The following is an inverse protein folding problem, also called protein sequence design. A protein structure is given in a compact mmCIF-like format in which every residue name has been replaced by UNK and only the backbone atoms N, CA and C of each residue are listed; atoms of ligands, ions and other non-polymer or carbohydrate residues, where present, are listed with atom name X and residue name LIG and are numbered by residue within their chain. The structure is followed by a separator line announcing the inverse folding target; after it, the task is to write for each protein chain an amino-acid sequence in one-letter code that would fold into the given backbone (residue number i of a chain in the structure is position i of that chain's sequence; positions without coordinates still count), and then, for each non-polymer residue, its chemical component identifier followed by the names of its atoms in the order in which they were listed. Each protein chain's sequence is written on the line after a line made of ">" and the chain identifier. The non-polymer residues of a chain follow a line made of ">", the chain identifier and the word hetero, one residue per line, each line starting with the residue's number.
data_IF_754938983749
#
_entry.id   IF_754938983749
#
_cell.length_a   1.000
_cell.length_b   1.000
_cell.length_c   1.000
_cell.angle_alpha   90.00
_cell.angle_beta   90.00
_cell.angle_gamma   90.00
#
_symmetry.space_group_name_H-M   'P 1'
#
loop_
_entity.id
_entity.type
_entity.pdbx_description
1 polymer ?
#
# COMPACT_ATOMS: atom_id res chain seq x y z
N UNK A 1 2.71 16.82 1.24
CA UNK A 1 3.90 15.89 1.26
C UNK A 1 4.31 15.81 2.78
N UNK A 2 4.88 14.63 3.12
CA UNK A 2 5.74 14.40 4.58
C UNK A 2 7.19 14.16 4.60
N UNK A 3 7.58 14.23 5.24
CA UNK A 3 8.49 13.54 5.44
C UNK A 3 9.27 13.42 6.55
N UNK A 4 9.74 12.34 7.08
CA UNK A 4 10.37 11.45 8.68
C UNK A 4 11.56 11.59 8.47
N UNK A 5 12.34 11.83 9.76
CA UNK A 5 14.10 11.99 9.88
C UNK A 5 14.19 11.00 11.16
N UNK A 6 15.45 11.17 11.46
CA UNK A 6 16.39 10.33 12.35
C UNK A 6 16.43 10.92 13.21
N UNK A 7 17.02 10.57 14.74
CA UNK A 7 17.45 11.13 15.64
C UNK A 7 18.37 12.11 15.32
N UNK A 8 19.58 12.25 14.32
CA UNK A 8 20.30 12.86 13.26
C UNK A 8 19.79 13.67 12.57
N UNK A 9 18.38 13.88 12.76
CA UNK A 9 17.76 14.95 11.62
C UNK A 9 18.26 14.30 10.19
N UNK A 10 18.70 13.22 9.55
CA UNK A 10 18.79 12.71 8.36
C UNK A 10 17.35 12.44 7.76
N UNK A 11 17.11 12.50 6.92
CA UNK A 11 15.96 12.07 6.18
C UNK A 11 16.10 10.68 5.86
N UNK A 12 14.79 10.17 6.12
CA UNK A 12 14.99 8.82 6.02
C UNK A 12 13.37 7.81 5.22
N UNK A 13 12.14 9.32 4.82
CA UNK A 13 10.98 8.86 4.37
C UNK A 13 10.64 10.62 3.62
N UNK A 14 9.67 10.49 2.96
CA UNK A 14 9.16 11.14 2.11
C UNK A 14 8.07 10.16 1.31
N UNK A 15 6.99 11.35 1.63
CA UNK A 15 5.69 10.57 1.65
C UNK A 15 4.98 11.95 0.43
N UNK A 16 4.51 11.59 -0.89
CA UNK A 16 4.21 12.80 -1.29
C UNK A 16 2.47 12.23 -1.95
N UNK A 17 1.26 12.90 -1.79
CA UNK A 17 -0.04 12.55 -1.95
C UNK A 17 -0.19 13.34 -3.09
N UNK A 18 -1.05 12.42 -4.18
CA UNK A 18 -1.10 12.80 -5.21
C UNK A 18 -2.88 12.66 -5.96
N UNK A 19 -3.60 13.78 -6.13
CA UNK A 19 -4.99 14.14 -6.45
C UNK A 19 -4.81 13.45 -7.83
N UNK A 20 -4.46 11.90 -7.88
CA UNK A 20 -4.85 11.36 -9.27
C UNK A 20 -4.25 9.93 -9.16
N UNK A 21 -5.62 9.13 -9.56
CA UNK A 21 -5.07 7.54 -9.67
C UNK A 21 -5.22 7.08 -10.86
N UNK A 22 -4.82 7.73 -11.82
CA UNK A 22 -4.15 7.63 -13.30
C UNK A 22 -2.69 7.02 -13.10
N UNK A 23 -2.61 6.13 -13.46
CA UNK A 23 -0.98 5.44 -13.19
C UNK A 23 -0.36 6.33 -14.61
N UNK A 24 -0.42 6.75 -15.73
CA UNK A 24 0.26 7.00 -16.67
C UNK A 24 0.82 8.79 -16.16
N UNK A 25 0.36 9.76 -15.47
CA UNK A 25 -0.41 10.67 -15.00
C UNK A 25 0.36 10.70 -13.61
N UNK A 26 0.75 9.67 -12.80
CA UNK A 26 1.65 9.52 -11.52
C UNK A 26 3.45 9.53 -11.96
N UNK A 27 3.17 8.78 -12.87
CA UNK A 27 4.03 8.18 -13.41
C UNK A 27 5.42 9.04 -14.44
N UNK A 28 4.42 9.69 -14.76
CA UNK A 28 4.87 11.42 -15.43
C UNK A 28 5.63 12.38 -14.19
N UNK A 29 4.74 12.52 -13.21
CA UNK A 29 5.11 13.26 -12.36
C UNK A 29 6.15 12.64 -11.67
N UNK A 30 6.36 11.17 -11.16
CA UNK A 30 7.44 10.75 -10.34
C UNK A 30 7.75 9.44 -11.21
N UNK A 31 8.72 9.94 -12.39
CA UNK A 31 9.44 8.69 -13.03
C UNK A 31 9.59 7.21 -12.69
N UNK A 32 9.81 7.90 -11.23
CA UNK A 32 10.99 6.19 -10.24
C UNK A 32 9.87 5.07 -10.13
N UNK A 33 8.45 5.63 -10.29
CA UNK A 33 7.20 4.61 -9.97
C UNK A 33 7.42 4.25 -11.34
N UNK A 34 8.02 3.74 -12.59
CA UNK A 34 7.72 3.16 -13.42
C UNK A 34 8.28 1.49 -13.08
N UNK A 35 8.91 1.47 -12.08
CA UNK A 35 10.02 -0.08 -12.11
C UNK A 35 9.06 -0.88 -10.66
N UNK A 36 8.36 0.05 -9.79
CA UNK A 36 7.32 -0.70 -9.12
C UNK A 36 6.29 -1.73 -9.83
N UNK A 37 5.94 -3.01 -9.15
CA UNK A 37 4.82 -4.26 -9.32
C UNK A 37 4.24 -4.17 -8.58
N UNK A 38 3.13 -4.45 -9.04
CA UNK A 38 1.83 -4.61 -8.49
C UNK A 38 1.80 -6.00 -7.25
N UNK A 39 1.34 -5.18 -6.14
CA UNK A 39 1.26 -6.48 -5.18
C UNK A 39 0.22 -7.22 -5.20
N UNK A 40 -0.13 -8.38 -5.61
CA UNK A 40 -1.51 -9.39 -5.12
C UNK A 40 -2.07 -9.08 -4.23
N UNK A 41 -3.46 -8.65 -4.03
CA UNK A 41 -4.55 -8.71 -2.59
C UNK A 41 -4.47 -7.09 -1.69
N UNK A 42 -3.49 -6.43 -2.21
CA UNK A 42 -3.10 -5.67 -1.61
C UNK A 42 -3.85 -4.14 -1.98
N UNK A 43 -4.80 -4.50 -2.55
CA UNK A 43 -5.73 -3.23 -2.64
C UNK A 43 -5.18 -2.70 -3.73
N UNK A 44 -4.57 -2.01 -4.65
CA UNK A 44 -3.80 -1.27 -5.25
C UNK A 44 -1.89 -0.93 -4.84
N UNK A 45 -1.82 -1.69 -4.29
CA UNK A 45 0.04 -1.34 -3.84
C UNK A 45 0.96 -2.05 -4.85
N UNK A 46 1.44 -0.91 -5.28
CA UNK A 46 3.01 -1.17 -5.79
C UNK A 46 3.40 -1.40 -5.63
N UNK A 47 4.94 -1.96 -5.83
CA UNK A 47 5.91 -1.99 -4.76
C UNK A 47 7.72 -1.76 -5.85
N UNK A 48 8.40 -1.53 -5.59
CA UNK A 48 9.57 -1.86 -5.95
C UNK A 48 10.78 -1.47 -4.86
N UNK A 49 11.54 -2.78 -5.04
CA UNK A 49 12.49 -2.51 -3.77
C UNK A 49 14.03 -2.73 -4.44
N UNK A 50 14.89 -1.90 -3.63
CA UNK A 50 16.80 -1.97 -3.81
C UNK A 50 17.72 -2.21 -2.66
N UNK A 51 18.70 -2.23 -3.10
CA UNK A 51 19.47 -2.39 -1.74
C UNK A 51 19.43 -0.74 -1.07
N UNK A 52 19.31 0.09 -0.90
CA UNK A 52 19.35 1.25 -0.16
C UNK A 52 17.79 1.41 0.21
N UNK A 53 16.96 0.86 0.07
CA UNK A 53 15.29 0.96 0.20
C UNK A 53 14.35 0.53 -0.39
N UNK A 54 12.78 1.30 -0.42
CA UNK A 54 12.03 0.75 -0.82
C UNK A 54 11.29 2.32 -1.88
N UNK A 55 10.86 2.03 -2.51
CA UNK A 55 9.44 2.88 -3.14
C UNK A 55 7.94 1.93 -3.26
N UNK A 56 7.33 2.42 -2.32
CA UNK A 56 5.80 1.87 -2.31
C UNK A 56 4.79 2.82 -2.54
N UNK A 57 3.38 2.73 -3.77
CA UNK A 57 2.73 3.61 -4.04
C UNK A 57 1.14 2.93 -3.90
N UNK A 58 0.81 3.44 -3.16
CA UNK A 58 -0.79 2.97 -3.07
C UNK A 58 -1.61 3.48 -3.59
N UNK A 59 -2.50 3.05 -4.61
CA UNK A 59 -3.57 3.96 -5.52
C UNK A 59 -5.08 3.37 -4.78
N UNK A 60 -5.42 4.80 -3.93
CA UNK A 60 -7.16 4.67 -3.45
C UNK A 60 -7.87 5.03 -4.76
N UNK A 61 -8.61 3.82 -5.58
CA UNK A 61 -9.51 4.38 -6.58
C UNK A 61 -10.80 5.16 -5.91
N UNK A 62 -10.52 4.19 -5.12
CA UNK A 62 -12.56 4.76 -3.89
C UNK A 62 -12.41 5.94 -3.73
N UNK A 63 -10.86 6.80 -3.52
CA UNK A 63 -10.92 8.18 -2.53
C UNK A 63 -10.11 9.10 -3.77
N UNK A 64 -9.46 8.49 -5.04
CA UNK A 64 -9.08 9.40 -6.03
C UNK A 64 -7.75 9.81 -5.50
N UNK A 65 -7.24 9.21 -4.46
CA UNK A 65 -5.88 9.75 -4.69
C UNK A 65 -5.18 8.66 -4.56
N UNK A 66 -3.69 9.12 -4.26
CA UNK A 66 -2.37 8.09 -4.91
C UNK A 66 -1.41 8.65 -3.49
N UNK A 67 -0.51 7.72 -3.25
CA UNK A 67 0.52 8.00 -1.82
C UNK A 67 1.98 7.11 -2.45
N UNK A 68 2.90 8.29 -2.61
CA UNK A 68 3.87 7.69 -2.85
C UNK A 68 5.08 8.14 -2.07
N UNK A 69 5.37 6.67 -0.94
CA UNK A 69 6.83 6.36 -0.29
C UNK A 69 7.70 6.18 -0.54
N UNK A 70 8.99 7.15 -0.36
CA UNK A 70 10.34 6.60 -0.68
C UNK A 70 10.67 6.39 0.47
N UNK A 71 11.22 5.62 0.71
CA UNK A 71 12.17 4.94 2.42
C UNK A 71 13.39 4.77 2.04
N UNK A 72 14.18 4.76 3.15
CA UNK A 72 15.67 4.32 3.06
C UNK A 72 15.84 3.06 3.69
N UNK A 73 16.78 2.38 3.58
CA UNK A 73 16.81 0.77 3.43
C UNK A 73 16.35 0.24 5.13
N UNK A 74 16.54 0.94 6.95
CA UNK A 74 16.68 0.71 7.98
C UNK A 74 14.91 1.48 8.24
N UNK A 75 14.06 2.28 7.34
CA UNK A 75 12.49 2.79 7.39
C UNK A 75 12.21 1.70 6.77
N UNK A 76 12.60 0.81 5.16
CA UNK A 76 11.80 -0.38 4.51
C UNK A 76 12.15 -1.50 5.84
N UNK A 77 12.93 -1.95 5.94
CA UNK A 77 12.66 -2.58 7.19
C UNK A 77 12.01 -3.19 7.42
N UNK A 78 11.54 -1.98 8.59
CA UNK A 78 10.60 -1.92 9.53
C UNK A 78 9.01 -1.74 8.83
N UNK A 79 8.87 -0.91 7.73
CA UNK A 79 7.71 -0.84 6.79
C UNK A 79 6.94 -1.95 6.40
N UNK A 80 8.29 -2.70 5.82
CA UNK A 80 7.75 -4.27 4.91
C UNK A 80 7.27 -5.39 6.37
N UNK A 81 7.95 -5.11 7.51
CA UNK A 81 7.43 -5.91 8.61
C UNK A 81 5.76 -5.48 8.90
N UNK A 82 5.70 -4.08 9.34
CA UNK A 82 4.40 -3.47 9.20
C UNK A 82 3.38 -3.83 8.37
N UNK A 83 3.41 -3.80 7.30
CA UNK A 83 2.86 -3.81 5.79
C UNK A 83 2.49 -5.58 5.96
N UNK A 84 3.52 -6.83 5.96
CA UNK A 84 2.99 -8.11 5.79
C UNK A 84 2.14 -8.36 7.59
N UNK A 85 1.91 -7.75 8.54
CA UNK A 85 1.10 -7.98 9.61
C UNK A 85 -0.03 -7.11 9.35
N UNK A 86 -0.30 -5.95 8.51
CA UNK A 86 -1.75 -5.75 8.08
C UNK A 86 -2.26 -6.40 6.89
N UNK A 87 -1.12 -6.75 5.78
CA UNK A 87 -1.82 -7.63 4.83
C UNK A 87 -2.16 -8.99 5.88
N UNK A 88 -2.08 -9.74 6.96
CA UNK A 88 -2.21 -10.67 7.19
C UNK A 88 -3.48 -10.75 7.88
N UNK A 89 -4.20 -9.75 8.74
CA UNK A 89 -5.47 -9.18 9.42
C UNK A 89 -6.32 -8.87 8.39
N UNK A 90 -6.09 -8.02 7.43
CA UNK A 90 -7.08 -8.16 6.39
C UNK A 90 -7.20 -9.34 6.05
N UNK A 91 -6.95 -10.09 5.30
CA UNK A 91 -6.97 -11.42 4.81
C UNK A 91 -7.73 -12.18 5.69
N UNK A 92 -7.25 -12.05 7.04
CA UNK A 92 -8.09 -13.07 8.07
C UNK A 92 -9.85 -12.28 8.49
N UNK A 93 -10.05 -10.83 8.45
CA UNK A 93 -10.98 -10.16 8.20
C UNK A 93 -11.56 -10.61 7.10
N UNK A 94 -11.70 -10.46 5.98
CA UNK A 94 -11.90 -11.03 4.67
C UNK A 94 -12.36 -12.48 5.01
N UNK A 95 -11.66 -13.58 4.92
CA UNK A 95 -12.45 -14.80 5.56
C UNK A 95 -13.36 -15.02 6.23
N UNK A 96 -13.56 -13.87 7.01
CA UNK A 96 -14.20 -13.81 8.35
C UNK A 96 -15.71 -13.09 7.82
N UNK A 97 -15.74 -12.06 6.88
CA UNK A 97 -16.82 -11.47 6.03
C UNK A 97 -17.13 -12.89 4.85
N UNK A 98 -16.46 -13.63 4.36
CA UNK A 98 -17.14 -14.81 3.64
C UNK A 98 -17.92 -15.64 4.49
N UNK A 99 -17.01 -16.55 5.57
CA UNK A 99 -18.04 -16.98 6.50
C UNK A 99 -18.97 -16.39 6.85
N UNK A 100 -19.65 -14.81 7.01
CA UNK A 100 -20.57 -14.49 7.43
C UNK A 100 -21.79 -14.44 6.52
N UNK A 101 -21.51 -14.37 4.86
CA UNK A 101 -22.01 -14.29 4.20
C UNK A 101 -22.82 -15.18 3.15
N UNK A 102 -21.85 -17.02 3.70
CA UNK A 102 -22.31 -18.16 3.27
C UNK A 102 -23.19 -18.47 4.14
N UNK A 103 -22.88 -18.13 5.56
CA UNK A 103 -24.17 -18.36 6.83
C UNK A 103 -25.59 -17.83 6.22
N UNK A 104 -25.22 -16.45 6.01
CA UNK A 104 -26.84 -15.77 5.57
C UNK A 104 -27.42 -16.46 4.73
N UNK A 105 -26.55 -16.70 3.27
CA UNK A 105 -27.34 -17.24 2.44
C UNK A 105 -27.73 -18.85 2.76
N UNK A 106 -27.32 -19.19 3.61
CA UNK A 106 -27.43 -20.77 3.65
C UNK A 106 -28.74 -20.68 4.64
N UNK A 107 -29.38 -19.34 5.46
CA UNK A 107 -30.29 -18.63 5.92
C UNK A 107 -31.83 -18.60 5.51
N UNK A 108 -30.94 -17.21 3.89
CA UNK A 108 -32.56 -17.30 3.11
C UNK A 108 -32.87 -18.17 2.63
N UNK A 109 -31.84 -19.28 2.05
CA UNK A 109 -32.12 -20.27 1.48
C UNK A 109 -33.35 -21.52 2.02
N UNK A 110 -33.96 -21.12 2.96
CA UNK A 110 -34.35 -22.16 4.24
C UNK A 110 -35.67 -21.55 4.25
N UNK A 111 -36.36 -20.50 3.86
CA UNK A 111 -37.45 -19.70 3.96
C UNK A 111 -37.92 -19.91 2.67
#
# INVERSE_FOLDING_TARGET
>A
MKASFNEADQLRQVEVRLASTDEARVQQLLPMTRQAKPVPNSGGRLEAFSAEGELVYWVAKDRDWTVVTIADKASSDQNVKARAKSDERFAQLNRKFDKLIETAKAVEGKH
#
